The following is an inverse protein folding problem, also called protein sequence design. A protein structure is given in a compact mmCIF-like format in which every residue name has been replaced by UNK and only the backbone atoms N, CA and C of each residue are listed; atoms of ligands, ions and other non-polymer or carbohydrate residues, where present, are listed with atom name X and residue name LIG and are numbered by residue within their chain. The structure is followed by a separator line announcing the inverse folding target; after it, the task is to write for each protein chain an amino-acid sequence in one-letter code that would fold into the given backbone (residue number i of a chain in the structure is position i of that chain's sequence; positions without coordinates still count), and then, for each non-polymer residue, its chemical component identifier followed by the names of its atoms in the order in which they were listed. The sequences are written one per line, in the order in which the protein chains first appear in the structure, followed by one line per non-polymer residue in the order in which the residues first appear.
data_IF_057217413736
#
_entry.id   IF_057217413736
#
_cell.length_a   1.000
_cell.length_b   1.000
_cell.length_c   1.000
_cell.angle_alpha   90.00
_cell.angle_beta   90.00
_cell.angle_gamma   90.00
#
_symmetry.space_group_name_H-M   'P 1'
#
loop_
_entity.id
_entity.type
_entity.pdbx_description
1 polymer ?
#
# COMPACT_ATOMS: atom_id res chain seq x y z
N UNK A 1 -17.38 -12.42 36.02
CA UNK A 1 -17.83 -11.87 35.02
C UNK A 1 -17.43 -12.16 33.67
N UNK A 2 -17.52 -13.17 32.92
CA UNK A 2 -17.61 -13.07 31.48
C UNK A 2 -17.08 -11.96 30.97
N UNK A 3 -15.77 -10.81 30.72
CA UNK A 3 -16.02 -9.82 29.90
C UNK A 3 -16.31 -10.15 28.04
N UNK A 4 -17.24 -9.04 27.77
CA UNK A 4 -17.32 -9.38 26.57
C UNK A 4 -16.81 -9.32 25.46
N UNK A 5 -16.49 -10.32 24.44
CA UNK A 5 -15.17 -9.67 23.97
C UNK A 5 -15.47 -8.35 22.74
N UNK A 6 -14.22 -7.93 22.34
CA UNK A 6 -13.81 -6.51 21.88
C UNK A 6 -13.46 -6.57 20.33
N UNK A 7 -13.81 -6.65 19.46
CA UNK A 7 -12.97 -6.47 18.02
C UNK A 7 -12.94 -5.32 17.74
N UNK A 8 -11.40 -4.23 17.81
CA UNK A 8 -11.27 -3.30 17.30
C UNK A 8 -11.20 -3.07 15.68
N UNK A 9 -12.05 -2.58 14.83
CA UNK A 9 -12.06 -2.30 13.56
C UNK A 9 -11.05 -1.16 13.29
N UNK A 10 -10.01 -1.49 12.72
CA UNK A 10 -9.00 -1.12 12.30
C UNK A 10 -9.24 -0.43 10.60
N UNK A 11 -8.87 0.96 10.23
CA UNK A 11 -9.42 1.02 9.14
C UNK A 11 -8.65 2.62 8.29
N UNK A 12 -9.10 3.44 7.85
CA UNK A 12 -9.27 4.91 7.73
C UNK A 12 -10.55 5.90 7.66
N UNK A 13 -9.96 6.74 8.52
CA UNK A 13 -11.38 7.84 8.31
C UNK A 13 -11.87 8.48 7.11
N UNK A 14 -10.78 7.69 6.00
CA UNK A 14 -11.34 8.11 4.52
C UNK A 14 -12.43 6.66 3.47
N UNK A 15 -12.28 5.55 4.70
CA UNK A 15 -12.87 4.36 3.68
C UNK A 15 -14.19 4.21 4.50
N UNK A 16 -15.06 5.14 3.61
CA UNK A 16 -16.15 4.87 3.97
C UNK A 16 -17.25 3.48 4.19
N UNK A 17 -16.76 2.18 4.12
CA UNK A 17 -17.24 0.91 4.34
C UNK A 17 -16.85 0.59 5.82
N UNK A 18 -15.74 1.60 6.33
CA UNK A 18 -15.81 1.35 8.19
C UNK A 18 -17.12 0.92 9.06
N UNK A 19 -17.84 2.11 8.89
CA UNK A 19 -19.15 1.65 9.39
C UNK A 19 -20.50 1.28 9.14
N UNK A 20 -20.33 0.79 8.05
CA UNK A 20 -21.10 -0.07 6.96
C UNK A 20 -20.65 -2.15 7.56
N UNK A 21 -19.53 -2.00 7.46
CA UNK A 21 -18.50 -3.26 8.05
C UNK A 21 -19.29 -3.37 9.51
N UNK A 22 -18.73 -2.07 10.40
CA UNK A 22 -19.09 -2.43 11.88
C UNK A 22 -20.02 -2.39 12.18
N UNK A 23 -21.72 -2.06 11.65
CA UNK A 23 -22.94 -2.44 11.36
C UNK A 23 -23.14 -4.09 11.28
N UNK A 24 -22.35 -4.47 9.82
CA UNK A 24 -22.53 -6.09 9.71
C UNK A 24 -22.43 -6.85 10.73
N UNK A 25 -21.06 -7.05 11.12
CA UNK A 25 -20.72 -7.40 12.18
C UNK A 25 -21.52 -7.48 13.46
N UNK A 26 -22.13 -5.92 14.18
CA UNK A 26 -22.45 -6.43 15.53
C UNK A 26 -24.03 -6.78 15.01
N UNK A 27 -24.70 -6.96 13.97
CA UNK A 27 -25.95 -7.35 13.56
C UNK A 27 -25.37 -9.44 13.82
N UNK A 28 -24.60 -9.41 12.99
CA UNK A 28 -24.12 -10.96 12.75
C UNK A 28 -23.59 -12.04 14.29
N UNK A 29 -23.36 -10.86 15.02
CA UNK A 29 -22.14 -11.54 16.18
C UNK A 29 -22.51 -11.13 17.55
N UNK A 30 -22.03 -11.73 18.39
CA UNK A 30 -22.65 -11.34 19.73
C UNK A 30 -21.20 -10.28 20.68
N UNK A 31 -20.37 -10.10 19.50
CA UNK A 31 -19.32 -9.41 19.84
C UNK A 31 -19.17 -7.48 19.81
N UNK A 32 -18.79 -7.18 20.69
CA UNK A 32 -18.64 -5.91 21.05
C UNK A 32 -17.75 -4.78 20.06
N UNK A 33 -18.01 -4.35 18.94
CA UNK A 33 -17.00 -4.08 18.06
C UNK A 33 -17.16 -2.58 18.19
N UNK A 34 -15.57 -1.74 18.28
CA UNK A 34 -15.30 -0.04 18.25
C UNK A 34 -14.85 -0.07 17.38
N UNK A 35 -15.33 1.16 16.40
CA UNK A 35 -15.28 1.85 15.23
C UNK A 35 -15.27 3.22 15.53
N UNK A 36 -15.08 4.06 17.06
CA UNK A 36 -15.90 5.39 17.25
C UNK A 36 -14.84 6.59 16.85
N UNK A 37 -13.44 5.34 16.85
CA UNK A 37 -12.59 7.03 16.42
C UNK A 37 -12.70 7.37 14.37
N UNK A 38 -13.77 6.65 13.65
CA UNK A 38 -14.18 7.13 13.19
C UNK A 38 -14.92 8.42 12.73
N UNK A 39 -15.63 8.53 13.86
CA UNK A 39 -16.47 9.96 13.99
C UNK A 39 -15.10 11.54 14.52
N UNK A 40 -14.15 10.79 14.20
CA UNK A 40 -13.21 12.37 13.92
C UNK A 40 -13.23 12.79 12.97
N UNK A 41 -14.19 12.32 11.32
CA UNK A 41 -14.45 12.66 10.16
C UNK A 41 -13.13 12.50 9.51
N UNK A 42 -13.01 12.46 8.12
CA UNK A 42 -12.49 12.37 6.74
C UNK A 42 -11.21 13.25 6.83
N UNK A 43 -11.47 14.23 7.03
CA UNK A 43 -10.84 15.83 7.12
C UNK A 43 -9.92 15.74 8.63
N UNK A 44 -9.99 15.41 9.91
CA UNK A 44 -9.87 15.35 10.93
C UNK A 44 -8.31 15.50 10.84
N UNK A 45 -7.22 14.89 9.98
CA UNK A 45 -5.96 15.29 9.99
C UNK A 45 -5.42 15.99 9.02
N UNK A 46 -6.38 16.62 8.35
CA UNK A 46 -6.06 17.44 7.19
C UNK A 46 -5.58 18.85 7.55
N UNK A 47 -6.84 19.03 8.69
CA UNK A 47 -7.14 19.94 9.56
C UNK A 47 -6.77 20.22 11.09
N UNK A 48 -5.75 19.33 11.66
CA UNK A 48 -5.33 19.35 12.74
C UNK A 48 -3.60 19.64 11.80
N UNK A 49 -3.52 18.78 10.97
CA UNK A 49 -2.07 19.34 10.18
C UNK A 49 -1.99 21.14 9.87
N UNK A 50 -2.89 21.30 9.40
CA UNK A 50 -2.88 22.42 8.86
C UNK A 50 -3.19 23.67 10.09
N UNK A 51 -3.27 23.60 11.41
CA UNK A 51 -3.81 23.53 12.51
C UNK A 51 -2.66 24.15 13.16
N UNK A 52 -1.65 23.37 13.00
CA UNK A 52 -0.35 23.00 13.71
C UNK A 52 0.92 23.77 12.76
N UNK A 53 0.61 23.74 11.32
CA UNK A 53 1.41 24.48 10.58
C UNK A 53 1.61 26.26 10.60
N UNK A 54 0.37 26.11 10.98
CA UNK A 54 -0.29 27.65 10.81
C UNK A 54 0.53 28.23 12.72
N UNK A 55 0.77 27.75 13.09
CA UNK A 55 1.31 27.84 14.29
C UNK A 55 2.88 27.35 14.43
N UNK A 56 3.59 27.64 13.09
CA UNK A 56 4.80 27.40 12.79
C UNK A 56 5.15 26.11 13.92
N UNK A 57 4.50 25.10 14.21
CA UNK A 57 5.03 24.06 14.52
C UNK A 57 5.71 22.93 13.29
N UNK A 58 7.08 23.10 13.66
CA UNK A 58 7.19 21.29 12.71
C UNK A 58 6.13 19.86 13.32
N UNK A 59 6.67 18.52 12.92
CA UNK A 59 5.66 17.92 12.50
C UNK A 59 6.41 17.23 14.50
N UNK A 60 7.30 17.40 14.44
CA UNK A 60 7.82 16.51 16.14
C UNK A 60 7.04 16.81 17.03
N UNK A 61 7.35 18.57 16.90
CA UNK A 61 6.60 19.29 18.10
C UNK A 61 5.15 18.89 18.15
N UNK A 62 4.79 19.29 17.16
CA UNK A 62 2.95 19.07 16.93
C UNK A 62 2.26 17.90 17.57
N UNK A 63 3.44 16.92 17.77
CA UNK A 63 3.32 15.07 18.23
C UNK A 63 3.21 15.55 20.00
N UNK A 64 3.95 16.14 20.59
CA UNK A 64 4.14 16.80 21.61
C UNK A 64 2.58 17.12 22.31
N UNK A 65 1.91 18.33 21.47
CA UNK A 65 0.48 18.70 21.31
C UNK A 65 -0.51 17.65 21.87
N UNK A 66 -0.91 18.10 22.79
CA UNK A 66 -2.48 17.74 23.94
C UNK A 66 -3.76 17.28 22.88
N UNK A 67 -3.83 17.60 22.00
CA UNK A 67 -4.55 17.14 20.72
C UNK A 67 -3.98 15.72 20.01
N UNK A 68 -2.85 15.43 19.77
CA UNK A 68 -2.22 14.65 19.01
C UNK A 68 -2.28 13.35 20.52
N UNK A 69 -1.68 13.75 21.50
CA UNK A 69 -1.50 13.21 22.70
C UNK A 69 -2.89 12.50 23.43
N UNK A 70 -3.87 13.34 23.06
CA UNK A 70 -5.74 12.90 23.31
C UNK A 70 -5.78 12.13 22.20
N UNK A 71 -5.85 11.74 21.01
CA UNK A 71 -5.92 11.10 19.63
C UNK A 71 -5.35 9.95 20.10
N UNK A 72 -4.05 9.76 20.66
CA UNK A 72 -3.13 8.56 20.22
C UNK A 72 -3.62 7.39 22.08
N UNK A 73 -3.65 8.28 23.21
CA UNK A 73 -4.40 7.50 24.32
C UNK A 73 -5.95 7.30 24.05
N UNK A 74 -7.07 7.64 23.58
CA UNK A 74 -8.11 7.23 22.87
C UNK A 74 -7.88 6.37 22.19
N UNK A 75 -6.95 5.82 21.09
CA UNK A 75 -7.06 5.03 20.19
C UNK A 75 -6.07 3.45 21.13
N UNK A 76 -5.15 3.85 22.21
CA UNK A 76 -4.43 2.69 22.55
C UNK A 76 -5.29 2.69 23.99
N UNK A 77 -6.18 3.19 24.49
CA UNK A 77 -7.27 2.58 25.26
C UNK A 77 -8.02 1.42 25.01
N UNK A 78 -8.24 1.60 23.69
CA UNK A 78 -9.59 0.89 22.98
C UNK A 78 -8.60 -0.06 22.56
N UNK A 79 -7.34 0.02 21.45
CA UNK A 79 -6.50 -1.39 21.30
C UNK A 79 -5.86 -2.60 22.16
N UNK A 80 -6.35 -1.43 23.89
CA UNK A 80 -6.07 -2.41 24.99
C UNK A 80 -6.84 -3.07 25.31
N UNK A 81 -7.92 -2.87 25.41
CA UNK A 81 -8.94 -3.61 25.56
C UNK A 81 -9.61 -4.37 24.64
N UNK A 82 -9.30 -4.44 23.75
CA UNK A 82 -9.77 -5.22 22.18
C UNK A 82 -8.83 -6.69 22.55
N UNK A 83 -9.89 -7.56 22.05
CA UNK A 83 -9.48 -9.31 21.88
C UNK A 83 -9.42 -9.65 21.30
N UNK A 84 -9.26 -9.04 19.81
CA UNK A 84 -9.35 -9.32 18.51
C UNK A 84 -9.37 -7.94 17.25
N UNK A 85 -8.58 -8.09 16.18
CA UNK A 85 -8.82 -6.87 15.30
C UNK A 85 -9.28 -7.21 13.97
N UNK A 86 -9.95 -6.69 13.03
CA UNK A 86 -10.04 -6.30 11.53
C UNK A 86 -9.65 -5.10 10.74
N UNK A 87 -8.61 -5.30 10.25
CA UNK A 87 -7.40 -4.75 9.19
C UNK A 87 -8.84 -4.45 8.21
N UNK A 88 -9.66 -3.48 7.98
CA UNK A 88 -10.07 -3.27 6.44
C UNK A 88 -9.47 -2.33 5.74
N UNK A 89 -9.10 -2.74 4.72
CA UNK A 89 -8.53 -2.06 3.52
C UNK A 89 -9.48 -1.19 2.23
N UNK A 90 -9.01 -0.25 1.86
CA UNK A 90 -7.75 0.30 2.12
C UNK A 90 -7.21 1.27 3.78
N UNK A 91 -6.76 1.13 4.06
CA UNK A 91 -6.04 1.65 5.37
C UNK A 91 -4.66 2.37 5.24
N UNK A 92 -4.48 3.23 6.30
CA UNK A 92 -3.03 4.11 6.72
C UNK A 92 -2.04 3.18 7.14
N UNK A 93 -1.26 4.01 7.22
CA UNK A 93 0.06 3.35 7.65
C UNK A 93 -0.46 3.04 9.21
N UNK A 94 -1.43 3.81 10.07
CA UNK A 94 -1.26 3.46 11.14
C UNK A 94 -2.31 2.65 11.97
N UNK A 95 -3.14 2.32 10.54
CA UNK A 95 -3.98 0.86 10.61
C UNK A 95 -3.08 -0.56 10.96
N UNK A 96 -1.87 -0.39 10.00
CA UNK A 96 -0.81 -1.70 9.79
C UNK A 96 -0.01 -1.44 11.22
N UNK A 97 0.15 -0.20 11.80
CA UNK A 97 0.32 -0.31 13.61
C UNK A 97 -0.28 -0.59 13.91
N UNK A 98 -1.01 -0.46 14.62
CA UNK A 98 -2.66 -1.03 15.41
C UNK A 98 -2.70 -2.29 14.89
N UNK A 99 -2.86 -3.22 13.62
CA UNK A 99 -3.26 -4.43 13.38
C UNK A 99 -2.07 -5.30 14.02
N UNK A 100 -0.44 -4.63 13.96
CA UNK A 100 0.61 -5.20 14.18
C UNK A 100 0.22 -5.40 15.88
N UNK A 101 -0.21 -4.25 16.18
CA UNK A 101 0.33 -4.37 18.02
C UNK A 101 -1.01 -5.31 18.52
N UNK A 102 -2.07 -5.48 17.99
CA UNK A 102 -3.13 -6.83 18.40
C UNK A 102 -2.78 -7.64 18.16
N UNK A 103 -1.90 -8.04 16.93
CA UNK A 103 -1.41 -9.33 16.87
C UNK A 103 -0.34 -9.53 17.62
N UNK A 104 0.83 -8.63 18.36
CA UNK A 104 1.89 -8.48 19.01
C UNK A 104 1.47 -8.79 20.60
N UNK A 105 0.16 -8.41 20.81
CA UNK A 105 -0.82 -8.83 22.40
C UNK A 105 -1.10 -10.49 22.00
N UNK A 106 -0.62 -11.35 20.89
CA UNK A 106 -0.79 -12.50 20.61
C UNK A 106 -2.73 -12.89 20.83
N UNK A 107 -3.43 -11.74 20.20
CA UNK A 107 -5.16 -11.75 19.82
C UNK A 107 -5.21 -11.88 18.48
N UNK A 108 -6.00 -12.84 17.98
CA UNK A 108 -6.44 -12.98 16.50
C UNK A 108 -6.90 -11.55 15.91
N UNK A 109 -6.29 -11.39 14.31
CA UNK A 109 -6.44 -10.32 13.91
C UNK A 109 -6.61 -11.21 12.21
N UNK A 110 -7.73 -9.84 11.40
CA UNK A 110 -7.77 -10.69 10.14
C UNK A 110 -7.98 -9.09 9.13
N UNK A 111 -7.32 -9.69 8.21
CA UNK A 111 -7.46 -8.42 6.96
C UNK A 111 -8.54 -8.76 5.96
N UNK A 112 -9.67 -7.66 6.10
CA UNK A 112 -10.08 -7.82 4.82
C UNK A 112 -9.54 -6.99 3.89
N UNK A 113 -9.78 -7.53 2.78
CA UNK A 113 -9.45 -6.99 1.43
C UNK A 113 -10.82 -6.34 0.93
N UNK A 114 -10.64 -4.83 0.20
CA UNK A 114 -11.98 -4.55 -0.73
C UNK A 114 -12.10 -5.56 -1.36
N UNK A 115 -13.27 -5.85 -1.64
CA UNK A 115 -12.93 -7.19 -2.83
C UNK A 115 -13.13 -6.86 -4.20
N UNK A 116 -12.15 -7.33 -5.22
CA UNK A 116 -11.92 -6.41 -6.57
C UNK A 116 -12.83 -6.11 -7.13
N UNK A 117 -13.05 -4.70 -6.89
CA UNK A 117 -14.10 -4.40 -8.08
C UNK A 117 -14.04 -5.63 -9.42
N UNK A 118 -15.54 -5.36 -9.96
CA UNK A 118 -15.72 -6.24 -10.84
C UNK A 118 -15.03 -5.51 -12.85
N UNK A 119 -14.69 -4.34 -11.41
CA UNK A 119 -14.25 -2.60 -12.77
C UNK A 119 -12.35 -3.12 -12.70
N UNK A 120 -12.04 -3.01 -11.45
CA UNK A 120 -11.07 -3.50 -11.05
C UNK A 120 -10.22 -4.47 -11.26
N UNK A 121 -11.06 -5.40 -12.63
CA UNK A 121 -10.47 -6.81 -12.77
C UNK A 121 -10.28 -5.49 -14.40
N UNK A 122 -8.94 -4.71 -13.78
CA UNK A 122 -7.84 -3.90 -14.73
C UNK A 122 -6.55 -4.80 -14.70
N UNK A 123 -6.51 -5.41 -15.14
CA UNK A 123 -5.03 -6.36 -15.16
C UNK A 123 -3.79 -5.60 -14.83
N UNK A 124 -3.48 -6.19 -13.13
CA UNK A 124 -2.18 -5.98 -12.42
C UNK A 124 -1.60 -4.07 -12.44
N UNK A 125 -2.77 -3.16 -13.37
CA UNK A 125 -1.91 -2.10 -13.55
C UNK A 125 0.04 -2.28 -14.39
N UNK A 126 0.37 -3.52 -14.12
CA UNK A 126 1.41 -3.91 -14.82
C UNK A 126 1.15 -4.41 -16.64
N UNK A 127 0.17 -4.63 -16.88
CA UNK A 127 -0.37 -4.62 -18.42
C UNK A 127 -0.36 -3.73 -19.23
N UNK A 128 -1.14 -2.25 -18.71
CA UNK A 128 -0.94 -1.01 -18.85
C UNK A 128 -0.07 -0.15 -18.58
N UNK A 129 1.08 0.14 -17.40
CA UNK A 129 2.35 0.18 -17.76
C UNK A 129 2.97 -0.80 -18.72
N UNK A 130 2.69 -1.68 -18.91
CA UNK A 130 3.61 -2.73 -19.96
C UNK A 130 3.52 -1.54 -21.17
N UNK A 131 2.38 -1.58 -21.56
CA UNK A 131 1.67 -0.97 -23.17
C UNK A 131 2.33 0.53 -23.01
N UNK A 132 2.53 1.17 -22.16
CA UNK A 132 2.90 2.50 -21.83
C UNK A 132 4.49 2.81 -22.39
N UNK A 133 4.94 1.39 -21.52
CA UNK A 133 6.63 1.71 -21.68
C UNK A 133 6.82 1.19 -23.50
N UNK A 134 5.85 -0.33 -23.77
CA UNK A 134 6.34 -0.54 -25.20
C UNK A 134 6.24 0.69 -25.95
N UNK A 135 5.50 1.81 -26.15
CA UNK A 135 5.29 2.51 -26.77
C UNK A 135 6.43 3.93 -26.29
N UNK A 136 6.58 4.37 -25.07
CA UNK A 136 7.51 5.65 -24.97
C UNK A 136 8.67 5.41 -23.69
N UNK A 137 8.87 4.21 -23.64
CA UNK A 137 9.50 3.28 -22.53
C UNK A 137 11.13 3.68 -23.13
N UNK A 138 11.89 3.65 -22.38
CA UNK A 138 13.34 3.31 -23.17
C UNK A 138 14.51 2.29 -21.50
N UNK A 139 14.90 1.51 -22.08
CA UNK A 139 16.01 0.58 -21.09
C UNK A 139 17.60 1.01 -21.49
N UNK A 140 18.19 1.91 -20.62
CA UNK A 140 19.58 2.11 -20.99
C UNK A 140 20.45 1.87 -20.08
N UNK A 141 21.66 1.57 -20.66
CA UNK A 141 22.67 1.55 -19.35
C UNK A 141 23.40 3.16 -18.68
N UNK A 142 23.48 3.45 -17.35
CA UNK A 142 24.20 4.27 -16.78
C UNK A 142 25.08 4.42 -16.14
N UNK A 143 26.35 4.72 -16.82
CA UNK A 143 27.49 4.65 -16.08
C UNK A 143 28.55 5.28 -16.94
N UNK A 144 29.50 6.31 -15.96
CA UNK A 144 30.93 6.75 -16.85
C UNK A 144 31.74 5.32 -17.00
N UNK A 145 32.65 5.29 -17.26
CA UNK A 145 33.38 3.82 -17.51
C UNK A 145 34.14 3.88 -16.20
N UNK A 146 33.45 2.58 -15.87
CA UNK A 146 33.39 1.56 -14.62
C UNK A 146 32.21 1.24 -14.04
N UNK A 147 31.23 2.14 -14.14
CA UNK A 147 29.85 1.62 -13.82
C UNK A 147 29.01 0.86 -14.48
N UNK A 148 28.36 0.29 -13.36
CA UNK A 148 26.88 -0.97 -14.06
C UNK A 148 26.03 -0.74 -14.08
N UNK A 149 25.69 0.91 -13.73
CA UNK A 149 24.19 0.87 -13.52
C UNK A 149 23.63 1.07 -14.49
N UNK A 150 21.93 0.39 -14.59
CA UNK A 150 20.77 0.07 -15.11
C UNK A 150 19.52 1.61 -15.38
N UNK A 151 19.28 1.79 -16.16
CA UNK A 151 17.94 2.65 -15.94
C UNK A 151 16.66 2.37 -16.98
N UNK A 152 15.79 2.59 -16.44
CA UNK A 152 14.40 2.73 -17.32
C UNK A 152 13.68 3.99 -16.99
N UNK A 153 13.22 4.67 -18.23
CA UNK A 153 12.96 5.79 -18.06
C UNK A 153 11.18 5.65 -19.37
N UNK A 154 10.81 5.91 -18.83
CA UNK A 154 9.22 6.94 -19.55
C UNK A 154 9.32 8.84 -19.63
N UNK A 155 8.74 9.36 -20.81
CA UNK A 155 9.62 10.79 -21.33
C UNK A 155 8.06 10.83 -21.91
N UNK A 156 7.12 11.74 -21.38
CA UNK A 156 5.80 12.30 -21.90
C UNK A 156 5.29 13.69 -21.44
N UNK A 157 4.77 13.87 -22.42
CA UNK A 157 4.01 15.74 -21.79
C UNK A 157 2.90 15.57 -20.94
N UNK A 158 2.37 14.58 -20.76
CA UNK A 158 0.78 14.35 -19.73
C UNK A 158 1.88 14.00 -18.48
N UNK A 159 1.69 14.99 -17.34
CA UNK A 159 2.26 14.80 -16.05
C UNK A 159 1.34 13.40 -15.15
N UNK A 160 0.33 13.70 -15.72
CA UNK A 160 -1.27 12.91 -14.43
C UNK A 160 -0.30 11.48 -15.12
N UNK A 161 -0.67 11.05 -16.22
CA UNK A 161 0.28 9.75 -16.84
C UNK A 161 1.47 8.91 -16.08
N UNK A 162 2.39 10.08 -16.16
CA UNK A 162 3.58 9.74 -15.64
C UNK A 162 3.66 9.68 -13.94
N UNK A 163 2.86 10.27 -13.47
CA UNK A 163 2.28 10.06 -11.80
C UNK A 163 1.58 8.71 -11.82
N UNK A 164 0.48 8.61 -12.45
CA UNK A 164 0.09 7.10 -12.54
C UNK A 164 1.17 5.88 -13.11
N UNK A 165 1.75 6.09 -13.79
CA UNK A 165 3.44 5.25 -13.57
C UNK A 165 4.16 4.35 -12.61
N UNK A 166 4.11 5.73 -11.54
CA UNK A 166 4.77 5.56 -10.66
C UNK A 166 4.22 5.14 -10.01
N UNK A 167 2.94 5.51 -9.24
CA UNK A 167 2.06 4.84 -8.73
C UNK A 167 1.72 3.51 -8.99
N UNK A 168 1.78 3.08 -10.14
CA UNK A 168 1.66 1.61 -10.45
C UNK A 168 2.66 0.77 -10.48
N UNK A 169 3.93 1.25 -10.62
CA UNK A 169 5.04 0.44 -10.77
C UNK A 169 5.30 0.45 -9.06
N UNK A 170 4.88 1.98 -8.17
CA UNK A 170 5.09 2.27 -6.71
C UNK A 170 6.77 1.99 -6.29
N UNK A 171 7.43 2.49 -7.72
CA UNK A 171 9.05 2.35 -7.76
C UNK A 171 9.32 4.12 -8.37
N UNK A 172 10.18 4.42 -8.20
CA UNK A 172 10.96 5.19 -9.59
C UNK A 172 10.68 6.89 -8.91
N UNK A 173 10.94 7.60 -9.71
CA UNK A 173 10.84 9.07 -9.83
C UNK A 173 10.82 9.71 -10.75
N UNK A 174 9.74 10.69 -10.54
CA UNK A 174 8.79 11.58 -11.40
C UNK A 174 9.99 12.69 -11.72
N UNK A 175 10.65 13.08 -12.62
CA UNK A 175 11.04 14.44 -12.81
C UNK A 175 10.60 15.20 -14.14
N UNK A 176 10.88 16.89 -14.03
CA UNK A 176 10.55 18.09 -15.00
C UNK A 176 9.62 18.69 -14.40
N UNK A 177 8.72 19.63 -15.16
CA UNK A 177 9.03 19.80 -16.77
C UNK A 177 10.52 20.41 -17.08
N UNK A 178 10.78 19.39 -17.75
CA UNK A 178 12.06 19.71 -18.87
C UNK A 178 11.47 20.78 -20.10
N UNK A 179 12.13 22.17 -19.88
CA UNK A 179 11.77 22.96 -20.34
C UNK A 179 12.83 22.76 -21.76
N UNK A 180 12.39 22.28 -23.19
CA UNK A 180 13.22 22.02 -24.09
C UNK A 180 13.77 24.10 -25.11
N UNK A 181 14.75 23.82 -25.45
CA UNK A 181 15.25 24.77 -25.77
C UNK A 181 14.80 26.00 -27.05
N UNK A 182 13.58 24.61 -27.79
CA UNK A 182 12.80 25.61 -28.43
C UNK A 182 11.54 25.75 -28.26
N UNK A 183 10.79 27.11 -27.69
CA UNK A 183 9.90 27.38 -27.36
C UNK A 183 8.61 27.21 -27.86
N UNK A 184 8.43 26.31 -28.95
CA UNK A 184 7.65 25.66 -29.87
C UNK A 184 7.08 24.32 -29.13
N UNK A 185 8.29 23.88 -28.17
CA UNK A 185 7.78 22.69 -27.81
C UNK A 185 7.57 22.62 -26.77
N UNK A 186 6.77 21.54 -26.19
CA UNK A 186 5.66 21.18 -25.23
C UNK A 186 6.55 20.96 -24.15
N UNK A 187 6.12 21.28 -22.59
CA UNK A 187 7.33 20.71 -21.48
C UNK A 187 7.22 19.27 -21.51
N UNK A 188 7.89 18.59 -21.40
CA UNK A 188 7.91 16.92 -21.03
C UNK A 188 8.07 16.70 -19.58
N UNK A 189 7.77 15.69 -18.72
CA UNK A 189 7.93 14.86 -17.74
C UNK A 189 8.55 13.65 -18.15
N UNK A 190 8.70 13.12 -16.95
CA UNK A 190 9.68 11.94 -16.89
C UNK A 190 9.56 11.32 -16.12
N UNK A 191 9.36 9.83 -15.87
CA UNK A 191 9.09 9.03 -14.88
C UNK A 191 10.66 7.89 -15.27
N UNK A 192 11.21 7.89 -14.03
CA UNK A 192 13.11 6.80 -14.22
C UNK A 192 13.29 6.04 -13.08
N UNK A 193 13.66 5.16 -13.44
CA UNK A 193 13.33 3.72 -11.98
C UNK A 193 15.32 3.26 -12.30
N UNK A 194 16.65 4.00 -11.46
CA UNK A 194 17.78 3.51 -11.17
C UNK A 194 18.24 2.60 -10.43
N UNK A 195 17.78 2.30 -9.45
CA UNK A 195 18.05 1.53 -8.15
C UNK A 195 18.00 -0.37 -8.96
N UNK A 196 19.45 -0.72 -9.16
CA UNK A 196 19.30 -2.38 -9.71
C UNK A 196 18.47 -3.18 -9.51
N UNK A 197 17.53 -3.35 -8.12
CA UNK A 197 16.69 -3.89 -7.75
C UNK A 197 15.43 -3.57 -7.96
N UNK A 198 14.60 -2.44 -8.65
CA UNK A 198 13.89 -1.77 -8.91
C UNK A 198 13.55 -1.54 -10.24
N UNK A 199 15.40 -1.59 -10.75
CA UNK A 199 14.65 -1.53 -12.57
C UNK A 199 14.15 -3.48 -12.91
N UNK A 200 15.11 -4.39 -11.95
CA UNK A 200 14.70 -5.84 -11.94
C UNK A 200 13.05 -5.94 -11.93
N UNK A 201 12.64 -5.11 -10.51
CA UNK A 201 11.60 -5.48 -10.27
C UNK A 201 10.40 -4.80 -11.48
N UNK A 202 10.75 -3.73 -12.09
CA UNK A 202 9.82 -3.14 -12.97
C UNK A 202 10.12 -4.40 -14.50
N UNK A 203 10.99 -4.29 -14.57
CA UNK A 203 11.34 -5.23 -15.53
C UNK A 203 10.63 -6.55 -16.05
N UNK A 204 10.71 -7.31 -14.76
CA UNK A 204 9.88 -8.61 -14.12
C UNK A 204 8.31 -8.32 -14.29
N UNK A 205 7.95 -7.16 -14.05
CA UNK A 205 6.14 -6.96 -13.91
C UNK A 205 5.65 -6.87 -15.02
N UNK A 206 6.23 -6.21 -15.89
CA UNK A 206 6.06 -6.40 -17.55
C UNK A 206 6.09 -7.02 -18.44
N UNK A 207 7.28 -7.99 -18.08
CA UNK A 207 8.32 -8.61 -18.89
C UNK A 207 7.04 -9.81 -19.87
N UNK A 208 6.58 -10.27 -19.44
CA UNK A 208 5.21 -11.29 -20.42
C UNK A 208 4.54 -10.27 -21.45
N UNK A 209 4.49 -8.96 -21.08
CA UNK A 209 3.74 -8.13 -22.18
C UNK A 209 4.72 -7.60 -23.05
N UNK A 210 5.95 -7.39 -22.79
CA UNK A 210 6.93 -6.76 -23.33
C UNK A 210 6.90 -7.58 -24.94
N UNK A 211 7.12 -6.62 -25.97
CA UNK A 211 7.23 -7.17 -27.26
C UNK A 211 9.15 -7.51 -27.69
N UNK A 212 9.18 -8.55 -28.69
CA UNK A 212 10.46 -9.07 -28.78
C UNK A 212 11.64 -8.12 -29.02
N UNK A 213 11.66 -6.93 -29.46
CA UNK A 213 12.62 -5.86 -29.85
C UNK A 213 12.74 -5.61 -28.67
N UNK A 214 11.76 -5.06 -27.40
CA UNK A 214 12.19 -4.65 -25.80
C UNK A 214 12.45 -5.38 -25.56
N UNK A 215 12.05 -6.57 -25.47
CA UNK A 215 12.93 -7.60 -24.82
C UNK A 215 14.75 -7.90 -24.79
N UNK A 216 14.99 -8.09 -26.62
CA UNK A 216 16.22 -7.91 -26.85
C UNK A 216 16.89 -6.60 -26.41
N UNK A 217 16.21 -5.33 -26.28
CA UNK A 217 16.93 -4.19 -25.84
C UNK A 217 17.06 -4.48 -24.58
N UNK A 218 16.37 -5.02 -23.61
CA UNK A 218 16.80 -5.15 -21.87
C UNK A 218 17.65 -6.20 -21.67
N UNK A 219 17.56 -7.21 -22.32
CA UNK A 219 18.72 -8.35 -22.45
C UNK A 219 19.77 -7.73 -22.58
N UNK A 220 20.18 -7.13 -24.07
CA UNK A 220 21.51 -6.31 -24.03
C UNK A 220 21.95 -5.41 -22.50
N UNK A 221 20.99 -4.52 -21.81
CA UNK A 221 21.25 -3.82 -21.14
C UNK A 221 21.67 -4.72 -19.68
N UNK A 222 21.01 -6.00 -19.56
CA UNK A 222 21.48 -6.57 -18.08
C UNK A 222 22.15 -7.24 -18.23
N UNK A 223 22.68 -7.90 -19.52
CA UNK A 223 24.19 -8.33 -20.04
C UNK A 223 25.07 -7.49 -19.62
N UNK A 224 25.10 -6.28 -20.37
CA UNK A 224 26.75 -5.71 -19.81
C UNK A 224 26.19 -5.16 -19.18
N UNK A 225 25.05 -5.11 -17.74
CA UNK A 225 25.35 -5.16 -16.46
C UNK A 225 25.79 -6.18 -14.84
N UNK A 226 25.92 -7.17 -16.57
CA UNK A 226 26.00 -8.17 -14.92
C UNK A 226 25.35 -8.75 -14.60
N UNK A 227 23.63 -8.88 -15.06
CA UNK A 227 22.93 -9.27 -14.25
C UNK A 227 22.76 -10.75 -14.57
N UNK A 228 22.67 -11.83 -13.46
CA UNK A 228 22.81 -13.11 -13.70
C UNK A 228 21.25 -13.71 -14.30
N UNK A 229 20.80 -14.52 -14.95
CA UNK A 229 19.35 -15.22 -14.94
C UNK A 229 19.05 -15.46 -12.88
N UNK A 230 20.00 -15.84 -12.56
CA UNK A 230 19.51 -16.58 -10.79
C UNK A 230 19.10 -14.81 -10.41
N UNK A 231 20.02 -14.04 -10.59
CA UNK A 231 19.35 -12.60 -10.22
C UNK A 231 18.05 -11.74 -10.78
N UNK A 232 17.94 -12.64 -12.04
CA UNK A 232 16.74 -12.06 -12.60
C UNK A 232 15.41 -12.71 -11.86
N UNK A 233 15.24 -14.38 -11.71
CA UNK A 233 14.70 -15.00 -11.05
C UNK A 233 14.52 -14.48 -9.57
N UNK A 234 15.54 -14.16 -8.88
CA UNK A 234 15.72 -13.52 -7.77
C UNK A 234 14.88 -12.48 -7.37
N UNK A 235 15.26 -11.51 -8.05
CA UNK A 235 14.70 -10.17 -7.95
C UNK A 235 13.03 -10.01 -7.80
N UNK A 236 13.00 -8.97 -7.12
CA UNK A 236 11.63 -8.83 -6.55
C UNK A 236 10.58 -9.14 -7.22
N UNK A 237 9.57 -9.95 -7.66
CA UNK A 237 8.90 -9.84 -8.23
C UNK A 237 7.39 -9.09 -8.03
N UNK A 238 6.83 -8.34 -9.27
CA UNK A 238 5.71 -7.43 -9.16
C UNK A 238 4.62 -8.61 -8.57
N UNK A 239 4.43 -8.65 -7.18
CA UNK A 239 3.30 -9.03 -6.58
C UNK A 239 2.08 -8.51 -6.98
N UNK A 240 0.87 -8.75 -7.52
CA UNK A 240 -0.36 -8.39 -8.40
C UNK A 240 -0.79 -7.68 -7.16
N UNK A 241 -0.60 -8.11 -5.39
CA UNK A 241 -1.36 -7.46 -4.39
C UNK A 241 0.29 -6.79 -3.59
N UNK A 242 -0.04 -5.67 -2.79
CA UNK A 242 1.10 -6.11 -2.12
C UNK A 242 1.12 -7.00 -0.85
N UNK A 243 1.66 -7.96 -0.63
CA UNK A 243 1.40 -8.84 0.75
C UNK A 243 2.39 -8.15 1.31
N UNK A 244 2.13 -7.15 2.33
CA UNK A 244 3.11 -6.65 3.09
C UNK A 244 3.56 -8.20 3.81
N UNK A 245 4.93 -7.79 4.91
CA UNK A 245 5.41 -8.75 5.65
C UNK A 245 4.58 -8.84 6.66
N UNK A 246 3.77 -7.38 7.10
CA UNK A 246 2.69 -7.82 8.19
C UNK A 246 1.97 -8.94 8.10
N UNK A 247 1.18 -9.24 6.90
CA UNK A 247 0.38 -9.90 6.28
C UNK A 247 0.45 -11.56 6.61
N UNK A 248 1.60 -11.70 6.64
CA UNK A 248 2.15 -13.42 7.18
C UNK A 248 1.72 -13.57 8.87
N UNK A 249 1.30 -12.45 9.35
CA UNK A 249 1.13 -12.65 10.98
C UNK A 249 -0.13 -12.50 11.02
N UNK A 250 -1.57 -12.28 9.93
CA UNK A 250 -2.88 -12.27 9.89
C UNK A 250 -3.12 -13.32 10.77
N UNK A 251 -4.18 -13.57 10.96
CA UNK A 251 -4.64 -15.11 11.41
C UNK A 251 -5.92 -15.75 10.05
N UNK A 252 -6.33 -14.54 9.37
CA UNK A 252 -6.81 -15.11 7.90
C UNK A 252 -6.77 -13.79 6.97
N UNK A 253 -7.12 -13.71 5.57
CA UNK A 253 -7.33 -12.51 4.83
C UNK A 253 -8.14 -12.95 4.02
N UNK A 254 -9.62 -11.95 3.91
CA UNK A 254 -10.57 -12.65 3.09
C UNK A 254 -10.91 -11.30 2.24
N UNK A 255 -11.87 -11.58 1.33
CA UNK A 255 -12.35 -10.40 0.37
C UNK A 255 -13.90 -10.46 0.32
N UNK A 256 -14.50 -11.03 1.62
CA UNK A 256 -15.88 -11.21 1.73
C UNK A 256 -16.30 -11.06 3.35
N UNK A 257 -17.13 -10.50 3.80
CA UNK A 257 -17.35 -9.92 4.99
C UNK A 257 -17.95 -11.17 5.50
N UNK A 258 -18.72 -12.21 4.70
CA UNK A 258 -19.64 -12.92 5.18
C UNK A 258 -18.49 -14.16 5.79
N UNK A 259 -17.00 -14.11 5.12
CA UNK A 259 -16.21 -15.22 5.64
C UNK A 259 -15.22 -14.90 6.96
N UNK A 260 -15.58 -13.68 7.11
CA UNK A 260 -14.83 -13.54 8.59
C UNK A 260 -15.52 -12.99 9.66
N UNK A 261 -16.98 -12.85 9.41
CA UNK A 261 -17.70 -13.00 10.34
C UNK A 261 -17.76 -14.46 11.00
N UNK A 262 -17.89 -15.31 10.16
CA UNK A 262 -17.64 -17.30 11.15
C UNK A 262 -16.36 -16.70 11.69
N UNK A 263 -14.97 -16.18 11.22
CA UNK A 263 -13.87 -16.17 12.42
C UNK A 263 -13.53 -15.56 13.47
N UNK A 264 -15.18 -14.56 13.47
CA UNK A 264 -14.80 -13.64 14.56
C UNK A 264 -15.57 -14.51 15.61
N UNK A 265 -16.87 -15.07 15.21
CA UNK A 265 -17.69 -15.46 16.11
C UNK A 265 -16.80 -16.94 16.55
N UNK A 266 -16.22 -17.52 15.54
CA UNK A 266 -15.59 -18.86 16.47
C UNK A 266 -14.28 -18.30 17.34
N UNK A 267 -14.02 -17.52 17.20
CA UNK A 267 -13.17 -16.45 17.78
C UNK A 267 -13.26 -16.17 19.76
N UNK A 268 -14.84 -15.82 19.47
CA UNK A 268 -15.76 -14.92 20.80
C UNK A 268 -16.04 -15.82 21.37
N UNK A 269 -16.34 -17.34 20.65
CA UNK A 269 -16.97 -18.55 21.59
C UNK A 269 -15.78 -18.77 22.27
N UNK A 270 -16.12 -19.18 23.69
CA UNK A 270 -15.18 -19.51 24.85
C UNK A 270 -14.96 -20.94 24.72
N UNK A 271 -13.62 -21.20 24.55
CA UNK A 271 -13.20 -22.67 24.54
C UNK A 271 -13.25 -23.37 25.89
N UNK A 272 -14.59 -24.16 26.17
CA UNK A 272 -14.01 -24.87 27.40
C UNK A 272 -12.65 -26.20 27.12
N UNK A 273 -11.88 -25.69 27.58
CA UNK A 273 -10.99 -26.49 27.58
C UNK A 273 -11.21 -27.66 28.55
N UNK A 274 -11.73 -28.74 27.95
CA UNK A 274 -11.85 -29.82 28.84
C UNK A 274 -10.34 -30.38 29.13
N UNK A 275 -10.22 -30.08 30.39
CA UNK A 275 -8.65 -30.77 31.50
C UNK A 275 -8.80 -32.46 31.08
#
# INVERSE_FOLDING_TARGET
MSTKPVLYLIGSLRNPNVPIIAEQIRKATGVEVFDDWYAAGEKADDAWKSYEQDRGHDYITALDGHAANHVFEYDRMHLHRATMGLLVLPAGRSGHLEFGYIRGRGFPAWILLEPPDESAKLPSGWDWLAGIYEGEGSITRNGRRGGCGMQLTVTMKDRDIIERLRMVAGVGTVEGPYRRTNPKWADMHRWSVRRREDVLYVLNGIWENLGTRRRQQANRVLQAAGVTVREQDEARTPHEYRFDVMYKFASGIFTRIEDVIVQIDDAATPRDFIE
#
